data_IF_787181224772
#
_entry.id   IF_787181224772
#
_cell.length_a   1.000
_cell.length_b   1.000
_cell.length_c   1.000
_cell.angle_alpha   90.00
_cell.angle_beta   90.00
_cell.angle_gamma   90.00
#
_symmetry.space_group_name_H-M   'P 1'
#
loop_
_entity.id
_entity.type
_entity.pdbx_description
1 polymer ?
#
# COMPACT_ATOMS: atom_id res chain seq x y z
N UNK A 1 23.21 -9.80 3.37
CA UNK A 1 23.14 -8.05 4.76
C UNK A 1 21.65 -8.01 4.59
N UNK A 2 21.66 -7.91 5.95
CA UNK A 2 20.02 -8.12 6.80
C UNK A 2 19.44 -6.61 6.17
N UNK A 3 18.03 -6.94 5.86
CA UNK A 3 17.36 -5.73 5.79
C UNK A 3 17.24 -5.20 6.99
N UNK A 4 16.74 -3.36 6.79
CA UNK A 4 16.61 -2.97 8.43
C UNK A 4 15.25 -3.69 8.80
N UNK A 5 14.78 -2.98 9.91
CA UNK A 5 13.43 -2.87 10.65
C UNK A 5 12.30 -1.82 10.49
N UNK A 6 11.79 -1.90 9.47
CA UNK A 6 10.79 -0.76 9.42
C UNK A 6 9.70 -0.17 9.59
N UNK A 7 10.04 0.74 10.80
CA UNK A 7 8.08 1.34 11.14
C UNK A 7 7.13 2.00 10.28
N UNK A 8 5.89 1.31 9.62
CA UNK A 8 5.18 2.07 8.90
C UNK A 8 4.68 3.25 9.38
N UNK A 9 4.58 4.34 8.50
CA UNK A 9 4.23 5.58 8.50
C UNK A 9 2.64 5.54 8.96
N UNK A 10 2.26 5.95 10.24
CA UNK A 10 0.80 6.14 10.36
C UNK A 10 -0.02 7.34 9.85
N UNK A 11 -1.30 7.21 8.78
CA UNK A 11 -1.67 8.50 8.20
C UNK A 11 -2.69 8.80 9.44
N UNK A 12 -2.53 10.01 9.50
CA UNK A 12 -3.60 10.56 10.87
C UNK A 12 -4.92 11.46 10.45
N UNK A 13 -5.70 11.13 10.79
CA UNK A 13 -7.20 11.57 10.07
C UNK A 13 -7.20 12.77 9.78
N UNK A 14 -7.66 13.77 8.49
CA UNK A 14 -8.22 15.23 8.34
C UNK A 14 -9.56 14.83 7.72
N UNK A 15 -10.09 15.78 8.17
CA UNK A 15 -11.14 16.18 7.81
C UNK A 15 -11.86 16.74 6.08
N UNK A 16 -10.94 17.25 5.36
CA UNK A 16 -11.17 18.64 4.54
C UNK A 16 -9.82 17.91 3.53
N UNK A 17 -10.54 17.66 2.46
CA UNK A 17 -9.47 17.80 1.45
C UNK A 17 -8.79 19.14 1.20
N UNK A 18 -7.79 18.73 0.81
CA UNK A 18 -6.98 20.14 0.36
C UNK A 18 -6.10 20.06 -0.96
N UNK A 19 -6.02 21.39 -1.85
CA UNK A 19 -4.90 21.27 -2.58
C UNK A 19 -3.84 21.75 -1.96
N UNK A 20 -2.67 21.42 -2.66
CA UNK A 20 -1.41 22.17 -2.42
C UNK A 20 -0.11 21.31 -3.57
N UNK A 21 0.60 22.30 -3.94
CA UNK A 21 1.69 22.03 -5.27
C UNK A 21 2.71 20.90 -4.24
N UNK A 22 2.83 20.75 -2.90
CA UNK A 22 4.20 20.22 -2.23
C UNK A 22 3.68 18.86 -1.85
N UNK A 23 2.38 18.93 -2.40
CA UNK A 23 1.90 17.31 -1.81
C UNK A 23 1.29 16.10 -2.70
N UNK A 24 2.03 14.77 -2.43
CA UNK A 24 1.50 13.36 -3.51
C UNK A 24 -0.38 13.60 -3.14
N UNK A 25 -0.98 13.29 -3.72
CA UNK A 25 -2.37 12.60 -3.33
C UNK A 25 -2.15 10.99 -3.92
N UNK A 26 -2.69 10.21 -2.83
CA UNK A 26 -3.08 8.62 -3.56
C UNK A 26 -3.79 8.55 -3.36
N UNK A 27 -4.58 7.33 -3.88
CA UNK A 27 -5.53 6.48 -3.73
C UNK A 27 -5.34 6.04 -2.56
N UNK A 28 -6.70 5.82 -1.31
CA UNK A 28 -6.60 5.09 -0.08
C UNK A 28 -7.34 3.66 -0.36
N UNK A 29 -6.64 2.99 -1.01
CA UNK A 29 -6.78 1.57 -1.34
C UNK A 29 -7.36 0.73 -0.05
N UNK A 30 -8.27 -0.19 0.23
CA UNK A 30 -8.65 -0.76 0.95
C UNK A 30 -8.32 -2.09 1.09
N UNK A 31 -7.70 -2.51 1.63
CA UNK A 31 -6.65 -4.09 2.02
C UNK A 31 -6.31 -4.09 3.36
N UNK A 32 -5.46 -4.89 3.19
CA UNK A 32 -4.07 -5.12 4.61
C UNK A 32 -2.93 -4.24 4.20
N UNK A 33 -2.43 -3.28 4.97
CA UNK A 33 -0.79 -2.81 4.77
C UNK A 33 -0.19 -3.77 4.76
N UNK A 34 0.82 -4.01 4.38
CA UNK A 34 1.95 -4.17 3.94
C UNK A 34 3.13 -4.24 3.52
N UNK A 35 4.33 -3.98 4.55
CA UNK A 35 5.65 -3.84 4.25
C UNK A 35 6.06 -5.32 3.33
N UNK A 36 6.77 -4.92 2.12
CA UNK A 36 6.70 -6.42 1.71
C UNK A 36 8.64 -6.09 1.82
N UNK A 37 9.06 -7.61 2.26
CA UNK A 37 10.67 -7.83 2.17
C UNK A 37 10.99 -8.69 1.37
N UNK A 38 11.94 -8.55 0.59
CA UNK A 38 12.21 -9.38 -0.70
C UNK A 38 14.12 -9.16 -0.37
N UNK A 39 14.51 -10.74 -0.34
CA UNK A 39 15.91 -11.17 0.01
C UNK A 39 16.15 -12.19 -0.90
N UNK A 40 17.53 -12.55 -1.17
CA UNK A 40 17.83 -13.58 -1.48
C UNK A 40 17.08 -15.12 -1.01
N UNK A 41 16.48 -15.66 -2.08
CA UNK A 41 15.74 -16.89 -1.07
C UNK A 41 14.50 -16.56 -0.84
N UNK A 42 14.07 -15.48 -0.14
CA UNK A 42 12.72 -15.50 0.18
C UNK A 42 12.20 -13.88 0.07
N UNK A 43 10.82 -14.42 0.52
CA UNK A 43 10.37 -12.73 0.79
C UNK A 43 9.07 -12.60 1.97
N UNK A 44 8.46 -11.97 2.19
CA UNK A 44 7.62 -11.94 3.78
C UNK A 44 6.74 -10.37 3.41
N UNK A 45 5.68 -10.86 3.44
CA UNK A 45 4.63 -9.52 4.07
C UNK A 45 4.59 -9.55 5.48
N UNK A 46 4.54 -8.12 5.75
CA UNK A 46 4.46 -7.77 7.33
C UNK A 46 3.65 -6.58 7.68
N UNK A 47 2.72 -7.09 8.49
CA UNK A 47 1.90 -5.58 8.75
C UNK A 47 1.94 -4.42 9.04
N UNK A 48 1.51 -3.34 9.27
CA UNK A 48 1.76 -2.39 10.09
C UNK A 48 1.86 -2.52 11.73
N UNK A 49 1.41 -3.54 12.35
CA UNK A 49 1.85 -3.77 13.19
C UNK A 49 2.73 -5.02 13.60
N UNK A 50 3.59 -5.15 12.66
CA UNK A 50 4.40 -6.16 12.50
C UNK A 50 4.48 -7.83 12.63
N UNK A 51 3.32 -8.23 12.40
CA UNK A 51 3.09 -9.55 12.30
C UNK A 51 2.90 -10.01 10.63
N UNK A 52 3.69 -11.29 10.37
CA UNK A 52 3.56 -12.29 9.29
C UNK A 52 2.45 -11.98 8.64
N UNK A 53 2.10 -11.93 7.39
CA UNK A 53 0.70 -12.16 6.61
C UNK A 53 0.88 -13.40 5.80
N UNK A 54 1.09 -14.41 6.56
CA UNK A 54 1.31 -16.17 5.91
C UNK A 54 0.38 -16.11 5.10
N UNK A 55 -0.88 -15.93 4.92
CA UNK A 55 -1.89 -15.73 4.25
C UNK A 55 -1.65 -15.53 2.48
N UNK A 56 -0.55 -14.44 2.39
CA UNK A 56 -0.29 -14.24 1.21
C UNK A 56 1.22 -14.55 0.79
N UNK A 57 1.84 -15.53 1.75
CA UNK A 57 2.64 -15.86 0.92
C UNK A 57 2.95 -16.43 -0.48
N UNK A 58 2.07 -16.77 -1.21
CA UNK A 58 2.09 -17.34 -2.33
C UNK A 58 2.05 -16.00 -3.09
N UNK A 59 1.68 -14.77 -2.93
CA UNK A 59 1.66 -13.94 -3.87
C UNK A 59 3.11 -12.94 -3.40
N UNK A 60 3.51 -12.97 -2.41
CA UNK A 60 5.35 -12.66 -1.75
C UNK A 60 6.08 -13.65 -2.83
N UNK A 61 5.53 -14.87 -3.05
CA UNK A 61 6.65 -16.03 -4.06
C UNK A 61 6.67 -15.36 -5.48
N UNK A 62 5.35 -14.76 -5.53
CA UNK A 62 5.01 -14.83 -7.08
C UNK A 62 5.48 -13.43 -7.48
N UNK A 63 5.05 -11.87 -6.47
CA UNK A 63 5.97 -10.66 -6.69
C UNK A 63 7.22 -10.74 -7.13
N UNK A 64 8.21 -11.46 -6.23
CA UNK A 64 9.81 -11.99 -6.05
C UNK A 64 10.05 -12.30 -7.48
N UNK A 65 9.25 -13.27 -8.65
CA UNK A 65 9.09 -13.55 -9.96
C UNK A 65 9.29 -12.67 -10.76
N UNK A 66 8.65 -11.41 -10.35
CA UNK A 66 8.19 -10.47 -11.74
C UNK A 66 9.39 -9.18 -11.05
N UNK A 67 9.70 -9.15 -10.38
CA UNK A 67 10.84 -8.13 -9.88
C UNK A 67 12.21 -8.57 -9.94
N UNK A 68 12.97 -7.38 -10.89
CA UNK A 68 14.51 -7.56 -11.19
C UNK A 68 14.99 -6.81 -10.13
N UNK A 69 15.47 -7.31 -8.88
CA UNK A 69 15.64 -6.77 -7.89
C UNK A 69 16.36 -7.74 -6.58
N UNK A 70 17.65 -7.07 -6.26
CA UNK A 70 18.10 -8.16 -5.29
C UNK A 70 17.95 -8.65 -3.84
N UNK A 71 17.50 -7.57 -3.47
CA UNK A 71 16.69 -7.25 -1.77
C UNK A 71 15.85 -5.69 -2.42
N UNK A 72 15.17 -6.04 -1.42
CA UNK A 72 13.74 -4.48 -1.29
C UNK A 72 12.58 -4.54 -0.04
N UNK A 73 12.74 -3.54 0.23
CA UNK A 73 11.66 -3.09 1.31
C UNK A 73 10.75 -2.09 0.73
N UNK A 74 9.54 -2.55 0.31
CA UNK A 74 8.39 -1.83 -0.18
C UNK A 74 7.15 -1.50 0.56
N UNK A 75 6.86 -0.42 0.53
CA UNK A 75 5.79 -0.40 1.60
C UNK A 75 4.42 -0.03 0.47
N UNK A 76 3.31 -0.39 0.93
CA UNK A 76 1.95 -1.15 -0.06
C UNK A 76 0.70 -1.41 0.57
N UNK A 77 -0.32 -2.08 0.00
CA UNK A 77 -1.63 -2.37 0.25
C UNK A 77 -1.65 -3.54 -0.80
N UNK A 78 -1.86 -5.25 0.40
CA UNK A 78 -2.50 -6.22 -0.13
C UNK A 78 -3.85 -5.89 -0.49
N UNK A 79 -4.61 -6.18 -1.85
CA UNK A 79 -5.89 -6.21 -2.31
C UNK A 79 -6.43 -7.14 -2.80
N UNK A 80 -7.85 -7.09 -2.81
CA UNK A 80 -8.43 -8.15 -3.95
C UNK A 80 -9.78 -6.98 -5.13
N UNK A 81 -9.55 -6.77 -6.35
CA UNK A 81 -10.19 -6.10 -7.36
C UNK A 81 -11.11 -7.10 -7.74
N UNK A 82 -12.02 -6.28 -8.16
CA UNK A 82 -13.01 -6.92 -8.66
C UNK A 82 -12.92 -6.43 -10.42
N UNK A 83 -13.54 -6.78 -11.38
CA UNK A 83 -13.19 -6.69 -13.11
C UNK A 83 -13.13 -4.98 -13.34
N UNK A 84 -13.52 -4.20 -12.48
CA UNK A 84 -13.43 -3.06 -13.13
C UNK A 84 -12.16 -2.37 -12.38
N UNK A 85 -11.42 -2.90 -11.66
CA UNK A 85 -10.34 -2.84 -10.77
C UNK A 85 -10.45 -2.11 -8.88
N UNK A 86 -11.74 -2.20 -8.78
CA UNK A 86 -12.42 -1.36 -7.28
C UNK A 86 -11.93 -2.67 -6.79
N UNK A 87 -11.42 -2.12 -5.28
CA UNK A 87 -11.44 -3.21 -3.94
C UNK A 87 -12.32 -3.97 -3.50
N UNK A 88 -12.41 -4.42 -3.34
CA UNK A 88 -13.17 -6.03 -2.70
C UNK A 88 -12.47 -6.24 -1.66
N UNK A 89 -12.50 -5.52 -0.27
CA UNK A 89 -12.55 -6.06 1.04
C UNK A 89 -12.97 -7.08 1.50
N UNK A 90 -13.94 -7.40 1.54
CA UNK A 90 -14.71 -9.03 2.12
C UNK A 90 -14.29 -10.17 1.18
N UNK A 91 -14.09 -9.62 0.06
CA UNK A 91 -13.32 -11.16 -0.98
C UNK A 91 -11.77 -11.31 -0.77
N UNK A 92 -11.23 -10.08 -0.52
CA UNK A 92 -9.54 -10.46 0.47
C UNK A 92 -10.09 -11.13 1.27
N UNK A 93 -10.67 -10.81 2.20
CA UNK A 93 -10.89 -11.03 4.07
C UNK A 93 -10.95 -12.95 3.72
N UNK A 94 -12.33 -13.17 2.57
CA UNK A 94 -12.88 -14.18 2.85
C UNK A 94 -11.83 -15.25 1.76
N UNK A 95 -10.62 -14.59 0.68
CA UNK A 95 -9.88 -15.53 -0.11
C UNK A 95 -10.60 -15.81 -1.18
N UNK A 96 -11.63 -15.11 -1.84
CA UNK A 96 -12.90 -15.51 -3.04
C UNK A 96 -12.04 -14.99 -3.99
N UNK A 97 -11.46 -13.71 -3.96
CA UNK A 97 -10.53 -13.23 -5.00
C UNK A 97 -9.06 -13.45 -4.79
N UNK A 98 -8.16 -13.80 -6.15
CA UNK A 98 -6.77 -12.90 -5.97
C UNK A 98 -6.20 -11.51 -5.52
N UNK A 99 -5.13 -12.17 -4.66
CA UNK A 99 -5.24 -10.69 -4.68
C UNK A 99 -3.87 -10.17 -5.35
N UNK A 100 -3.95 -9.14 -4.78
CA UNK A 100 -2.77 -8.00 -6.09
C UNK A 100 -2.12 -7.27 -4.72
N UNK A 101 -0.82 -6.75 -5.28
CA UNK A 101 -0.23 -5.46 -4.53
C UNK A 101 -0.41 -4.26 -4.96
N UNK A 102 -0.40 -3.15 -4.19
CA UNK A 102 -0.41 -1.93 -4.85
C UNK A 102 0.46 -1.33 -3.54
N UNK A 103 1.92 -0.67 -4.40
CA UNK A 103 2.88 -0.31 -4.20
C UNK A 103 2.80 1.31 -3.74
N UNK A 104 3.23 1.95 -2.90
CA UNK A 104 3.30 3.75 -2.66
C UNK A 104 4.58 4.14 -2.41
N UNK A 105 5.57 3.39 -1.61
CA UNK A 105 6.59 4.26 -1.42
C UNK A 105 7.83 2.76 -1.34
N UNK A 106 8.52 2.86 -1.65
CA UNK A 106 10.03 2.14 -1.54
C UNK A 106 11.07 2.89 -1.11
N UNK A 107 11.32 2.03 0.69
CA UNK A 107 12.01 2.58 1.37
C UNK A 107 13.71 1.63 1.56
N UNK A 108 13.75 0.70 0.45
CA UNK A 108 15.35 0.11 0.55
C UNK A 108 15.36 -0.72 -0.85
N UNK A 109 16.15 -0.76 -1.34
CA UNK A 109 16.89 -1.51 -2.85
C UNK A 109 18.01 -1.47 -2.46
N UNK A 110 18.31 -2.68 -3.46
CA UNK A 110 19.70 -2.87 -3.58
C UNK A 110 20.71 -2.75 -2.71
N UNK A 111 20.58 -2.87 -1.49
CA UNK A 111 21.65 -2.21 -0.51
C UNK A 111 21.84 -1.23 -0.13
N UNK A 112 20.76 -0.46 -0.98
CA UNK A 112 20.59 1.22 -0.52
C UNK A 112 19.20 1.07 0.41
N UNK A 113 19.59 2.24 1.34
CA UNK A 113 18.50 2.49 2.48
C UNK A 113 18.05 4.55 1.91
N UNK A 114 16.81 4.23 1.17
CA UNK A 114 15.87 5.44 0.66
C UNK A 114 16.01 6.32 1.63
N UNK A 115 15.23 5.80 2.91
CA UNK A 115 14.70 6.36 4.03
C UNK A 115 14.90 7.78 4.10
N UNK A 116 16.02 8.29 3.99
CA UNK A 116 16.52 9.71 3.92
C UNK A 116 16.31 10.48 2.80
N UNK A 117 15.72 9.86 1.81
CA UNK A 117 15.46 10.79 0.64
C UNK A 117 13.79 11.09 0.67
N UNK A 118 13.96 11.82 0.06
CA UNK A 118 12.76 12.90 -0.35
C UNK A 118 11.61 11.89 -0.81
N UNK A 119 10.43 11.82 -0.74
CA UNK A 119 9.01 11.44 -1.52
C UNK A 119 9.40 10.74 -2.75
N UNK A 120 9.13 11.88 -3.39
CA UNK A 120 9.40 12.20 -4.97
C UNK A 120 10.81 11.39 -5.45
N UNK A 121 11.88 11.34 -4.75
CA UNK A 121 12.56 10.57 -4.80
C UNK A 121 12.84 9.31 -4.71
N UNK A 122 12.03 8.56 -3.67
CA UNK A 122 11.37 6.77 -3.26
C UNK A 122 10.44 6.44 -4.66
N UNK A 123 9.64 7.27 -5.00
CA UNK A 123 8.60 7.30 -6.21
C UNK A 123 9.29 6.99 -7.49
N UNK A 124 10.00 7.91 -7.52
CA UNK A 124 10.98 7.50 -8.89
C UNK A 124 11.25 6.20 -8.89
N UNK A 125 12.40 6.35 -7.77
CA UNK A 125 13.05 4.72 -7.64
C UNK A 125 11.76 3.23 -7.62
N UNK A 126 10.67 3.23 -6.81
CA UNK A 126 9.67 2.73 -6.86
C UNK A 126 9.38 2.21 -8.27
N UNK A 127 9.07 3.19 -9.61
CA UNK A 127 8.81 3.13 -10.53
C UNK A 127 9.84 2.60 -11.69
N UNK A 128 10.83 2.59 -11.10
CA UNK A 128 12.23 2.22 -12.10
C UNK A 128 12.23 0.19 -11.75
N UNK A 129 11.54 0.05 -10.54
CA UNK A 129 11.83 -1.36 -10.62
C UNK A 129 10.36 -2.39 -11.00
N UNK A 130 9.46 -1.24 -11.61
CA UNK A 130 8.22 -2.02 -12.59
C UNK A 130 8.39 -2.76 -13.52
N UNK A 131 8.23 -4.03 -14.04
CA UNK A 131 8.45 -4.41 -15.42
C UNK A 131 8.39 -3.28 -16.22
N UNK A 132 9.13 -2.87 -17.52
CA UNK A 132 8.21 -1.95 -18.66
C UNK A 132 7.33 -2.76 -19.30
N UNK A 133 6.23 -1.76 -19.56
CA UNK A 133 5.29 -2.50 -20.06
C UNK A 133 5.15 -3.34 -21.52
N UNK A 134 4.64 -4.42 -21.88
CA UNK A 134 4.95 -5.40 -22.66
C UNK A 134 5.34 -6.94 -22.16
N UNK A 135 5.91 -6.55 -20.88
CA UNK A 135 6.63 -8.33 -20.55
C UNK A 135 5.35 -9.43 -19.85
N UNK A 136 4.17 -9.03 -19.32
CA UNK A 136 3.59 -9.51 -18.62
C UNK A 136 1.83 -9.29 -19.30
N UNK A 137 1.60 -10.67 -19.86
CA UNK A 137 0.17 -10.45 -20.87
C UNK A 137 -1.07 -10.00 -19.76
N UNK A 138 -0.49 -10.71 -18.35
CA UNK A 138 -1.67 -10.88 -17.60
C UNK A 138 -1.82 -9.75 -16.58
N UNK A 139 -3.26 -9.52 -15.77
CA UNK A 139 -3.62 -8.61 -14.92
C UNK A 139 -2.16 -8.38 -13.84
N UNK A 140 -1.71 -7.44 -13.98
CA UNK A 140 -0.44 -7.25 -13.07
C UNK A 140 -0.96 -7.42 -11.76
N UNK A 141 -0.02 -8.42 -10.91
CA UNK A 141 -0.36 -8.35 -9.32
C UNK A 141 0.41 -7.57 -8.77
N UNK A 142 0.83 -6.72 -9.39
CA UNK A 142 1.44 -5.72 -8.72
C UNK A 142 1.34 -4.51 -9.66
N UNK A 143 1.38 -3.15 -8.93
CA UNK A 143 1.05 -1.97 -9.25
C UNK A 143 1.39 -0.78 -8.33
N UNK A 144 1.53 0.42 -9.18
CA UNK A 144 1.75 1.91 -8.28
C UNK A 144 0.36 2.21 -7.84
N UNK A 145 0.34 2.91 -6.66
CA UNK A 145 -0.29 3.61 -6.41
C UNK A 145 -1.32 5.08 -6.95
N UNK A 146 -2.51 4.83 -7.40
CA UNK A 146 -2.65 6.11 -8.58
C UNK A 146 -2.77 7.13 -7.39
N UNK A 147 -1.93 8.37 -8.27
CA UNK A 147 -1.35 9.20 -7.59
C UNK A 147 -1.91 10.76 -8.72
N UNK A 148 -1.80 11.59 -7.60
CA UNK A 148 -2.18 13.08 -8.51
C UNK A 148 -0.83 13.99 -7.42
N UNK A 149 -0.29 14.74 -7.93
CA UNK A 149 0.17 15.79 -7.22
C UNK A 149 -0.12 17.06 -7.19
N UNK A 150 -0.32 17.55 -6.11
CA UNK A 150 -1.26 19.58 -5.96
C UNK A 150 -2.34 19.41 -5.61
N UNK A 151 -3.39 18.11 -6.47
CA UNK A 151 -4.83 18.86 -7.08
C UNK A 151 -5.87 17.19 -5.58
N UNK A 152 -5.56 17.70 -4.85
CA UNK A 152 -6.01 16.58 -3.59
C UNK A 152 -7.78 16.99 -3.81
N UNK A 153 -8.58 17.66 -3.85
CA UNK A 153 -9.99 18.16 -4.00
C UNK A 153 -10.60 17.44 -4.86
N UNK A 154 -9.73 17.67 -6.32
CA UNK A 154 -10.81 16.61 -7.56
C UNK A 154 -10.73 15.22 -7.12
N UNK A 155 -9.15 14.63 -7.03
CA UNK A 155 -9.01 13.30 -6.74
C UNK A 155 -9.87 12.86 -5.70
N UNK A 156 -10.26 13.51 -4.04
CA UNK A 156 -11.29 12.99 -3.24
C UNK A 156 -12.57 13.14 -3.86
N UNK A 157 -13.30 14.03 -4.81
CA UNK A 157 -14.58 14.22 -5.31
C UNK A 157 -14.66 12.78 -6.50
N UNK A 158 -13.79 13.03 -6.91
CA UNK A 158 -13.63 11.37 -7.67
C UNK A 158 -13.53 9.97 -7.19
N UNK A 159 -13.07 9.95 -6.05
CA UNK A 159 -12.66 8.91 -5.04
C UNK A 159 -14.60 8.65 -4.29
N UNK A 160 -15.16 9.69 -3.70
CA UNK A 160 -16.61 9.47 -3.71
C UNK A 160 -17.38 9.45 -4.29
N UNK A 161 -17.83 9.78 -5.97
CA UNK A 161 -18.18 10.03 -6.70
C UNK A 161 -18.23 7.83 -7.52
N UNK A 162 -16.97 7.80 -7.06
CA UNK A 162 -16.82 6.68 -7.55
C UNK A 162 -17.22 4.88 -5.81
N UNK A 163 -17.71 5.87 -5.07
CA UNK A 163 -17.93 4.89 -3.66
C UNK A 163 -16.67 4.34 -3.32
N UNK A 164 -15.62 4.52 -2.98
CA UNK A 164 -13.80 4.26 -2.63
C UNK A 164 -13.57 5.24 -1.27
N UNK A 165 -12.59 4.72 -0.60
CA UNK A 165 -12.44 4.76 0.46
C UNK A 165 -12.20 6.39 0.83
N UNK A 166 -11.31 6.52 -0.14
CA UNK A 166 -10.49 8.04 0.23
C UNK A 166 -9.28 8.49 -0.78
N UNK A 167 -8.90 8.97 -0.06
CA UNK A 167 -7.09 9.89 -0.32
C UNK A 167 -6.24 9.73 0.91
N UNK A 168 -5.19 9.54 0.54
CA UNK A 168 -4.19 10.36 1.69
C UNK A 168 -2.81 11.08 1.09
N UNK A 169 -2.45 11.62 1.33
CA UNK A 169 -2.14 13.35 1.57
C UNK A 169 -0.32 12.73 1.95
N UNK A 170 0.23 12.88 1.17
CA UNK A 170 1.89 13.05 1.75
C UNK A 170 2.61 13.84 0.88
N UNK A 171 3.65 14.69 1.70
CA UNK A 171 4.39 15.79 1.41
C UNK A 171 5.52 15.09 0.56
N UNK A 172 6.14 15.62 -1.30
CA UNK A 172 6.76 15.25 -1.72
C UNK A 172 8.47 15.43 -1.11
N UNK A 173 8.80 16.55 -0.40
CA UNK A 173 10.27 16.62 0.56
C UNK A 173 9.99 15.73 1.74
N UNK A 174 9.24 14.98 2.09
CA UNK A 174 8.94 14.15 3.31
C UNK A 174 10.19 12.95 3.15
N UNK A 175 11.42 12.80 3.56
CA UNK A 175 11.66 11.68 4.22
C UNK A 175 10.84 10.21 4.70
N UNK A 176 11.20 9.28 4.33
CA UNK A 176 10.62 7.80 5.02
C UNK A 176 10.62 8.10 6.88
N UNK A 177 10.35 8.78 7.70
CA UNK A 177 10.46 8.40 9.31
C UNK A 177 8.90 8.77 9.83
N UNK A 178 9.06 7.95 11.02
CA UNK A 178 8.01 7.85 11.97
C UNK A 178 7.34 9.05 11.93
N UNK A 179 7.79 10.09 12.38
CA UNK A 179 7.53 11.94 13.01
C UNK A 179 6.67 12.16 11.65
N UNK A 180 6.96 11.97 10.18
CA UNK A 180 6.23 11.77 9.81
C UNK A 180 4.57 12.23 8.99
N UNK A 181 4.16 13.25 8.77
CA UNK A 181 2.53 13.39 8.88
C UNK A 181 2.19 12.79 7.19
N UNK A 182 1.49 11.57 7.20
CA UNK A 182 0.68 11.69 6.25
C UNK A 182 -0.84 11.77 6.45
N UNK A 183 -1.61 12.07 6.11
CA UNK A 183 -3.31 12.54 6.16
C UNK A 183 -3.93 11.56 5.44
N UNK A 184 -4.56 11.30 6.07
CA UNK A 184 -6.36 10.20 5.73
C UNK A 184 -7.29 10.99 5.87
N UNK A 185 -7.82 11.03 4.36
CA UNK A 185 -9.06 12.01 4.21
C UNK A 185 -10.40 10.59 3.90
N UNK A 186 -11.27 10.56 4.52
CA UNK A 186 -11.89 9.20 4.43
C UNK A 186 -13.08 9.82 3.60
N UNK A 187 -13.71 9.66 2.48
CA UNK A 187 -15.34 9.52 2.35
C UNK A 187 -16.12 8.70 3.39
N UNK A 188 -17.25 9.64 4.07
CA UNK A 188 -18.20 9.27 4.58
C UNK A 188 -19.08 8.64 4.19
N UNK A 189 -19.16 8.36 3.15
CA UNK A 189 -20.09 7.36 2.44
C UNK A 189 -20.45 6.06 1.82
N UNK A 190 -18.76 5.83 1.98
CA UNK A 190 -18.31 4.78 1.78
C UNK A 190 -18.77 3.23 2.15
N UNK A 191 -19.38 2.55 1.05
CA UNK A 191 -20.47 1.90 1.38
C UNK A 191 -19.61 0.34 2.54
N UNK A 192 -17.94 0.05 1.56
CA UNK A 192 -17.83 -1.03 2.27
C UNK A 192 -17.02 -1.05 3.95
N UNK A 193 -17.29 0.22 4.56
CA UNK A 193 -17.01 0.02 5.73
C UNK A 193 -18.04 -0.18 6.75
N UNK A 194 -18.86 -1.14 6.23
CA UNK A 194 -20.32 -1.33 7.59
C UNK A 194 -19.77 -2.71 7.70
N UNK A 195 -20.38 -2.90 8.99
CA UNK A 195 -19.73 -4.42 9.54
C UNK A 195 -18.61 -4.56 9.54
N UNK A 196 -17.32 -3.86 9.53
CA UNK A 196 -16.63 -4.13 9.60
C UNK A 196 -15.60 -4.10 11.49
N UNK A 197 -16.56 -3.20 12.01
CA UNK A 197 -16.77 -3.42 13.83
C UNK A 197 -16.52 -4.44 14.20
N UNK A 198 -17.32 -5.18 13.77
CA UNK A 198 -17.72 -6.64 14.33
C UNK A 198 -16.79 -7.73 13.89
N UNK A 199 -15.92 -7.46 12.80
CA UNK A 199 -15.12 -8.41 12.54
C UNK A 199 -13.58 -8.15 13.51
N UNK A 200 -13.50 -6.95 13.53
CA UNK A 200 -12.18 -6.91 14.74
C UNK A 200 -12.44 -6.67 16.26
N UNK A 201 -13.72 -6.72 16.43
CA UNK A 201 -13.74 -6.66 17.97
C UNK A 201 -14.53 -8.01 18.79
N UNK A 202 -14.23 -9.48 17.55
CA UNK A 202 -15.20 -10.18 18.23
C UNK A 202 -13.64 -10.39 19.39
N UNK A 203 -14.16 -11.93 20.49
CA UNK A 203 -13.16 -11.99 21.71
C UNK A 203 -12.34 -12.94 20.34
N UNK A 204 -10.79 -12.44 20.98
CA UNK A 204 -9.57 -12.61 20.50
C UNK A 204 -9.76 -14.55 20.87
N UNK A 205 -9.31 -15.24 20.37
CA UNK A 205 -9.12 -16.61 20.60
C UNK A 205 -7.87 -16.63 21.10
N UNK A 206 -7.36 -16.76 22.28
CA UNK A 206 -6.12 -17.13 23.00
C UNK A 206 -5.56 -18.17 21.99
N UNK A 207 -4.50 -17.86 21.48
CA UNK A 207 -4.04 -19.32 21.11
C UNK A 207 -4.10 -20.55 22.56
N UNK A 208 -3.89 -21.48 22.33
CA UNK A 208 -3.79 -22.72 23.83
C UNK A 208 -2.49 -22.85 23.54
N UNK A 209 -1.83 -23.03 24.42
CA UNK A 209 -0.25 -22.96 24.81
C UNK A 209 0.17 -24.23 24.39
#
# INVERSE_FOLDING_TARGET
>A
MTLPRVQAIVPTWRKEPFDNPDWLFDFKYDGFRALYYIEPGRSRLISRNGYLLTRFDALGDALTAELDVDDAVIDGEVIAADETGRPQFYDLLRGTRAPAYVAFDLVWLNGSDLRSLPLSGRRRQLQSIFPLAGKSATSPIMSEALSVEGRGCELFELRCTNNLEGIVAKRLADPYDARVQWFKIKNSNYTQKEGRGDLFNGPRQRPQR
#
